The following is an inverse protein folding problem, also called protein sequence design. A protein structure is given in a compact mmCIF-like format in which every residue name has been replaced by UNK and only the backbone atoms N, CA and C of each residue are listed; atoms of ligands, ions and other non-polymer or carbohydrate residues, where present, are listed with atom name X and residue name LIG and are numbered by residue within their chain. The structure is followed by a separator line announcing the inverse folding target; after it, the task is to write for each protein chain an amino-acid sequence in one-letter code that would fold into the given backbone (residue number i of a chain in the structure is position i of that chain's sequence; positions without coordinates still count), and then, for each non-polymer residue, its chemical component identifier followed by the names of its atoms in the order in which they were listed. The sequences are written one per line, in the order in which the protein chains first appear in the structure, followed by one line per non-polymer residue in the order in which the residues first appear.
data_IF_590023520236
#
_entry.id   IF_590023520236
#
_cell.length_a   1.000
_cell.length_b   1.000
_cell.length_c   1.000
_cell.angle_alpha   90.00
_cell.angle_beta   90.00
_cell.angle_gamma   90.00
#
_symmetry.space_group_name_H-M   'P 1'
#
loop_
_entity.id
_entity.type
_entity.pdbx_description
1 polymer ?
#
# COMPACT_ATOMS: atom_id res chain seq x y z
N UNK A 1 -5.90 -1.57 9.54
CA UNK A 1 -4.97 -2.41 10.09
C UNK A 1 -5.33 -3.83 10.81
N UNK A 2 -5.85 -4.82 10.51
CA UNK A 2 -6.66 -6.12 11.29
C UNK A 2 -5.14 -6.51 12.13
N UNK A 3 -5.71 -6.78 13.40
CA UNK A 3 -4.33 -8.17 13.99
C UNK A 3 -4.05 -8.82 12.37
N UNK A 4 -3.17 -9.41 12.11
CA UNK A 4 -3.06 -10.32 10.96
C UNK A 4 -3.72 -11.73 11.43
N UNK A 5 -3.43 -12.01 13.05
CA UNK A 5 -3.80 -13.74 13.45
C UNK A 5 -5.11 -13.49 13.26
N UNK A 6 -6.16 -12.25 13.67
CA UNK A 6 -7.62 -12.00 14.05
C UNK A 6 -7.79 -12.31 12.45
N UNK A 7 -7.77 -11.58 12.04
CA UNK A 7 -7.78 -11.39 10.04
C UNK A 7 -7.73 -13.11 9.34
N UNK A 8 -6.72 -13.04 9.92
CA UNK A 8 -6.26 -14.80 9.47
C UNK A 8 -7.85 -15.89 10.46
N UNK A 9 -7.96 -15.50 11.34
CA UNK A 9 -8.63 -16.85 11.96
C UNK A 9 -9.73 -16.30 11.41
N UNK A 10 -10.50 -14.82 11.51
CA UNK A 10 -11.94 -14.93 10.80
C UNK A 10 -11.81 -15.27 9.18
N UNK A 11 -11.10 -15.59 8.56
CA UNK A 11 -11.26 -15.68 7.29
C UNK A 11 -10.99 -17.39 7.15
N UNK A 12 -9.98 -18.20 7.93
CA UNK A 12 -10.01 -19.45 8.33
C UNK A 12 -11.39 -19.88 8.72
N UNK A 13 -12.43 -19.30 10.10
CA UNK A 13 -13.16 -20.17 10.33
C UNK A 13 -14.48 -19.45 9.75
N UNK A 14 -14.09 -18.66 8.51
CA UNK A 14 -15.33 -18.02 7.98
C UNK A 14 -15.19 -18.98 6.48
N UNK A 15 -14.24 -20.24 6.13
CA UNK A 15 -14.37 -20.76 5.13
C UNK A 15 -14.08 -19.81 4.20
N UNK A 16 -13.85 -18.57 4.17
CA UNK A 16 -13.31 -17.44 2.88
C UNK A 16 -12.18 -17.16 2.58
N UNK A 17 -11.45 -18.19 2.14
CA UNK A 17 -10.00 -17.99 1.45
C UNK A 17 -9.80 -16.37 0.36
N UNK A 18 -10.86 -15.88 0.53
CA UNK A 18 -11.36 -14.84 -0.31
C UNK A 18 -11.17 -13.63 0.24
N UNK A 19 -10.74 -12.26 -0.64
CA UNK A 19 -10.39 -10.55 -0.32
C UNK A 19 -11.27 -10.30 0.88
N UNK A 20 -11.41 -9.42 1.64
CA UNK A 20 -12.38 -8.95 2.44
C UNK A 20 -12.18 -7.18 2.28
N UNK A 21 -13.47 -6.49 1.90
CA UNK A 21 -13.64 -5.50 1.55
C UNK A 21 -14.88 -4.62 2.71
N UNK A 22 -14.36 -3.63 2.91
CA UNK A 22 -15.32 -2.89 4.08
C UNK A 22 -15.94 -1.78 3.30
N UNK A 23 -16.77 -1.82 3.67
CA UNK A 23 -17.98 -0.28 2.74
C UNK A 23 -18.51 0.71 3.71
N UNK A 24 -18.22 1.43 3.50
CA UNK A 24 -19.24 2.63 4.62
C UNK A 24 -19.17 3.71 3.45
N UNK A 25 -20.65 4.45 3.78
CA UNK A 25 -20.95 5.75 3.04
C UNK A 25 -21.60 6.93 4.38
N UNK A 26 -20.86 7.94 3.96
CA UNK A 26 -21.49 9.11 4.65
C UNK A 26 -22.33 10.33 4.58
N UNK A 27 -23.16 10.92 5.17
CA UNK A 27 -23.98 11.85 4.55
C UNK A 27 -25.15 12.03 5.62
N UNK A 28 -26.44 12.14 5.03
CA UNK A 28 -27.71 12.10 5.28
C UNK A 28 -28.07 10.40 5.18
N UNK A 29 -28.71 10.11 6.38
CA UNK A 29 -28.99 9.20 6.69
C UNK A 29 -29.64 8.04 5.47
N UNK A 30 -30.36 8.57 5.20
CA UNK A 30 -30.95 7.92 3.67
C UNK A 30 -30.46 7.67 2.40
N UNK A 31 -29.40 9.01 2.09
CA UNK A 31 -28.78 8.95 1.31
C UNK A 31 -27.27 7.89 1.13
N UNK A 32 -27.00 7.76 2.50
CA UNK A 32 -26.02 6.83 2.80
C UNK A 32 -26.45 5.27 2.65
N UNK A 33 -27.79 5.33 3.46
CA UNK A 33 -28.75 3.92 3.11
C UNK A 33 -28.68 3.11 1.73
N UNK A 34 -29.36 4.45 0.80
CA UNK A 34 -29.31 3.84 -0.53
C UNK A 34 -27.66 3.57 -1.44
N UNK A 35 -27.07 4.50 -0.98
CA UNK A 35 -25.65 4.47 -1.47
C UNK A 35 -25.00 2.66 -0.83
N UNK A 36 -25.32 2.23 0.60
CA UNK A 36 -24.95 1.26 0.60
C UNK A 36 -25.59 0.10 0.41
N UNK A 37 -27.11 -0.05 0.15
CA UNK A 37 -28.15 -0.57 -0.67
C UNK A 37 -27.46 -0.80 -2.07
N UNK A 38 -26.88 0.04 -2.78
CA UNK A 38 -26.87 0.16 -4.35
C UNK A 38 -25.26 -0.80 -4.78
N UNK A 39 -24.17 -0.08 -3.55
CA UNK A 39 -22.98 -0.99 -3.28
C UNK A 39 -23.46 -2.46 -2.96
N UNK A 40 -23.99 -2.90 -2.02
CA UNK A 40 -23.93 -4.75 -1.96
C UNK A 40 -24.95 -5.17 -2.98
N UNK A 41 -25.82 -4.70 -3.67
CA UNK A 41 -26.12 -5.08 -5.42
C UNK A 41 -24.81 -5.63 -6.01
N UNK A 42 -23.94 -4.40 -6.12
CA UNK A 42 -22.55 -4.69 -7.20
C UNK A 42 -22.23 -6.05 -6.51
N UNK A 43 -21.25 -5.72 -5.48
CA UNK A 43 -21.16 -6.61 -4.65
C UNK A 43 -21.50 -8.20 -5.21
N UNK A 44 -23.24 -7.84 -4.52
CA UNK A 44 -23.98 -9.60 -5.05
C UNK A 44 -23.87 -10.27 -6.13
N UNK A 45 -23.91 -8.99 -7.41
CA UNK A 45 -23.81 -9.11 -9.09
C UNK A 45 -22.47 -9.91 -9.72
N UNK A 46 -21.32 -9.68 -8.84
CA UNK A 46 -19.75 -10.05 -8.47
C UNK A 46 -19.39 -11.26 -7.71
N UNK A 47 -20.44 -11.82 -7.06
CA UNK A 47 -20.06 -13.18 -6.29
C UNK A 47 -19.98 -12.75 -4.72
N UNK A 48 -19.72 -11.59 -4.14
CA UNK A 48 -19.52 -10.72 -3.04
C UNK A 48 -20.65 -11.71 -1.89
N UNK A 49 -20.27 -12.07 -0.89
CA UNK A 49 -21.13 -11.69 0.32
C UNK A 49 -21.05 -11.15 1.19
N UNK A 50 -22.30 -10.47 1.62
CA UNK A 50 -22.48 -9.55 2.46
C UNK A 50 -22.36 -10.47 3.90
N UNK A 51 -21.43 -9.94 4.85
CA UNK A 51 -21.19 -10.62 6.14
C UNK A 51 -21.58 -9.66 7.38
N UNK A 52 -22.49 -8.73 6.99
CA UNK A 52 -22.67 -7.81 8.24
C UNK A 52 -21.65 -6.75 8.44
N UNK A 53 -22.07 -5.41 9.45
CA UNK A 53 -21.79 -4.33 9.69
C UNK A 53 -20.21 -4.58 10.92
N UNK A 54 -20.75 -5.76 11.19
CA UNK A 54 -19.56 -5.63 12.42
C UNK A 54 -17.81 -5.67 12.14
N UNK A 55 -17.64 -5.86 10.80
CA UNK A 55 -16.12 -6.05 10.94
C UNK A 55 -15.81 -4.64 10.22
N UNK A 56 -16.85 -3.80 9.93
CA UNK A 56 -16.42 -2.62 9.36
C UNK A 56 -16.47 -1.81 10.65
N UNK A 57 -17.77 -1.77 11.76
CA UNK A 57 -17.69 -1.33 12.34
C UNK A 57 -16.45 -1.06 13.97
N UNK A 58 -16.11 -2.45 13.77
CA UNK A 58 -15.04 -2.86 14.73
C UNK A 58 -13.32 -2.03 13.87
N UNK A 59 -13.49 -2.33 12.51
CA UNK A 59 -12.32 -1.11 12.08
C UNK A 59 -12.40 -0.32 12.27
N UNK A 60 -13.74 0.49 12.46
CA UNK A 60 -13.54 2.33 12.66
C UNK A 60 -13.23 2.39 14.19
N UNK A 61 -13.78 1.72 15.02
CA UNK A 61 -13.25 1.60 16.65
C UNK A 61 -11.87 1.76 16.83
N UNK A 62 -10.69 0.77 15.86
CA UNK A 62 -9.69 0.47 15.88
C UNK A 62 -8.53 0.91 14.85
N UNK A 63 -9.15 1.82 14.25
CA UNK A 63 -8.36 2.53 12.62
C UNK A 63 -7.27 3.42 12.87
N UNK A 64 -7.02 3.33 14.32
CA UNK A 64 -5.67 4.44 14.67
C UNK A 64 -5.04 3.71 15.59
N UNK A 65 -5.64 2.39 15.77
CA UNK A 65 -4.48 1.22 16.56
C UNK A 65 -3.23 0.51 15.29
N UNK A 66 -2.10 1.40 15.99
CA UNK A 66 -0.88 0.75 15.08
C UNK A 66 -0.29 -0.36 15.76
N UNK A 67 -0.81 -0.51 16.75
CA UNK A 67 0.30 -1.47 18.11
C UNK A 67 1.26 -2.69 17.34
N UNK A 68 -0.06 -3.25 16.56
CA UNK A 68 0.81 -4.79 15.71
C UNK A 68 1.89 -4.37 15.04
N UNK A 69 1.72 -3.06 14.97
CA UNK A 69 3.02 -2.89 13.73
C UNK A 69 4.25 -2.38 14.43
N UNK A 70 3.49 -1.21 15.23
CA UNK A 70 4.75 -0.96 16.38
C UNK A 70 5.51 -2.00 17.28
N UNK A 71 4.68 -3.03 17.72
CA UNK A 71 5.60 -4.73 18.20
C UNK A 71 6.34 -4.86 17.32
N UNK A 72 6.06 -5.12 16.07
CA UNK A 72 7.42 -5.82 15.15
C UNK A 72 8.02 -4.91 14.69
N UNK A 73 7.95 -3.47 14.41
CA UNK A 73 9.48 -2.67 14.30
C UNK A 73 9.68 -2.41 16.26
N UNK A 74 9.56 -2.25 17.16
CA UNK A 74 10.62 -2.95 18.28
C UNK A 74 10.77 -4.10 18.50
N UNK A 75 10.51 -4.74 17.78
CA UNK A 75 11.35 -6.46 18.00
C UNK A 75 12.38 -6.33 17.40
N UNK A 76 13.13 -6.91 18.15
CA UNK A 76 14.75 -7.30 17.54
C UNK A 76 14.82 -7.95 16.22
N UNK A 77 15.55 -7.05 15.07
CA UNK A 77 15.31 -7.44 14.21
C UNK A 77 14.03 -7.31 13.08
N UNK A 78 12.81 -6.70 13.32
CA UNK A 78 11.85 -6.61 13.35
C UNK A 78 11.77 -5.78 11.65
N UNK A 79 11.14 -6.58 10.62
CA UNK A 79 10.70 -5.46 9.55
C UNK A 79 9.42 -4.93 8.99
N UNK A 80 8.63 -4.18 9.09
CA UNK A 80 7.70 -3.55 8.99
C UNK A 80 7.73 -3.07 7.31
N UNK A 81 7.03 -2.68 6.75
CA UNK A 81 7.03 -1.76 5.41
C UNK A 81 6.03 -1.74 4.73
N UNK A 82 5.33 -0.41 4.12
CA UNK A 82 4.51 -0.46 3.44
C UNK A 82 4.84 0.42 2.00
N UNK A 83 4.76 -0.54 0.91
CA UNK A 83 4.86 -0.22 -0.19
C UNK A 83 3.70 0.54 -1.06
N UNK A 84 3.37 1.56 -1.01
CA UNK A 84 2.25 2.94 -1.70
C UNK A 84 2.36 2.82 -3.27
N UNK A 85 1.56 2.06 -4.09
CA UNK A 85 1.55 2.72 -5.69
C UNK A 85 0.21 2.90 -6.41
N UNK A 86 0.81 3.20 -7.30
CA UNK A 86 -1.26 3.29 -8.35
C UNK A 86 -0.85 2.79 -9.70
N UNK A 87 -1.77 2.40 -10.20
CA UNK A 87 -1.73 1.72 -11.72
C UNK A 87 -3.36 2.16 -12.21
N UNK A 88 -3.84 2.14 -13.29
CA UNK A 88 -5.34 1.57 -13.82
C UNK A 88 -5.40 0.65 -13.94
N UNK A 89 -7.03 0.81 -13.60
CA UNK A 89 -7.42 -1.10 -13.58
C UNK A 89 -7.10 -2.14 -14.12
N UNK A 90 -6.71 -1.61 -15.67
CA UNK A 90 -6.52 -2.67 -16.49
C UNK A 90 -4.90 -3.44 -16.10
N UNK A 91 -3.96 -2.32 -15.18
CA UNK A 91 -2.52 -2.52 -14.89
C UNK A 91 -2.73 -2.95 -13.56
N UNK A 92 -3.72 -2.69 -12.74
CA UNK A 92 -2.92 -3.13 -11.05
C UNK A 92 -2.97 -4.53 -10.75
N UNK A 93 -3.64 -5.52 -11.44
CA UNK A 93 -3.75 -7.01 -10.66
C UNK A 93 -2.38 -7.85 -11.73
N UNK A 94 -2.12 -7.12 -12.48
CA UNK A 94 -0.42 -7.23 -13.17
C UNK A 94 0.61 -7.18 -11.98
N UNK A 95 0.18 -5.97 -11.44
CA UNK A 95 1.52 -4.95 -10.39
C UNK A 95 1.38 -5.58 -8.99
N UNK A 96 0.09 -5.78 -8.94
CA UNK A 96 -0.32 -6.73 -7.10
C UNK A 96 0.64 -8.23 -7.54
N UNK A 97 0.15 -8.83 -8.62
CA UNK A 97 1.37 -10.41 -9.01
C UNK A 97 2.95 -9.99 -9.22
N UNK A 98 3.53 -8.69 -9.40
CA UNK A 98 4.88 -8.64 -9.65
C UNK A 98 5.65 -8.59 -8.55
N UNK A 99 4.56 -7.20 -7.84
CA UNK A 99 5.26 -6.83 -5.96
C UNK A 99 5.00 -8.38 -5.97
N UNK A 100 3.95 -8.87 -5.37
CA UNK A 100 3.76 -10.52 -4.73
C UNK A 100 5.22 -11.07 -4.81
N UNK A 101 5.49 -11.62 -6.03
CA UNK A 101 6.25 -12.29 -5.97
C UNK A 101 7.80 -11.97 -5.74
N UNK A 102 7.77 -10.01 -6.38
CA UNK A 102 9.40 -10.01 -6.26
C UNK A 102 9.74 -9.66 -4.49
N UNK A 103 8.85 -9.39 -3.32
CA UNK A 103 8.10 -9.56 -2.04
C UNK A 103 8.72 -10.97 -1.32
N UNK A 104 8.15 -12.01 -2.09
CA UNK A 104 8.39 -13.23 -1.75
C UNK A 104 9.87 -13.53 -0.85
N UNK A 105 10.77 -13.46 -1.19
CA UNK A 105 12.33 -13.75 -0.72
C UNK A 105 12.34 -12.89 0.47
N UNK A 106 12.01 -11.57 0.79
CA UNK A 106 11.91 -10.46 1.60
C UNK A 106 11.29 -10.71 2.59
N UNK A 107 10.25 -11.36 2.78
CA UNK A 107 9.09 -10.67 3.62
C UNK A 107 8.57 -12.03 4.33
N UNK A 108 8.24 -12.43 5.10
CA UNK A 108 7.86 -13.59 5.73
C UNK A 108 5.98 -13.60 5.23
N UNK A 109 5.57 -12.01 4.95
CA UNK A 109 4.11 -12.08 5.34
C UNK A 109 4.21 -10.80 3.71
N UNK A 110 3.47 -11.19 3.01
CA UNK A 110 2.80 -10.06 1.96
C UNK A 110 1.49 -9.79 2.02
N UNK A 111 0.97 -8.53 2.29
CA UNK A 111 -0.40 -8.51 2.35
C UNK A 111 -0.59 -7.53 0.91
N UNK A 112 -1.86 -7.36 0.09
CA UNK A 112 -2.67 -6.44 -0.56
C UNK A 112 -3.46 -5.50 0.13
N UNK A 113 -3.29 -4.04 -0.18
CA UNK A 113 -4.90 -3.25 0.41
C UNK A 113 -4.35 -2.50 -0.70
N UNK A 114 -6.11 -2.61 -1.73
CA UNK A 114 -6.71 -1.45 -2.45
C UNK A 114 -7.36 -0.50 -1.85
N UNK A 115 -6.80 0.54 -1.48
CA UNK A 115 -7.35 1.92 -0.94
C UNK A 115 -7.79 2.89 -1.88
N UNK A 116 -7.01 3.74 -2.11
CA UNK A 116 -7.97 5.00 -3.21
C UNK A 116 -8.27 4.30 -4.38
N UNK A 117 -9.57 4.76 -5.05
CA UNK A 117 -10.23 3.76 -5.77
C UNK A 117 -10.83 5.03 -7.18
N UNK A 118 -10.55 5.15 -8.31
CA UNK A 118 -10.84 6.45 -8.88
C UNK A 118 -11.46 5.27 -10.04
N UNK A 119 -12.20 6.03 -10.90
CA UNK A 119 -12.46 5.93 -11.70
C UNK A 119 -11.63 5.22 -12.65
N UNK A 120 -10.96 5.52 -13.16
CA UNK A 120 -9.27 5.00 -14.05
C UNK A 120 -8.44 4.21 -13.45
N UNK A 121 -8.49 3.94 -12.32
CA UNK A 121 -7.40 3.24 -11.09
C UNK A 121 -7.48 3.11 -10.41
N UNK A 122 -6.54 2.78 -9.69
CA UNK A 122 -6.47 2.89 -7.74
C UNK A 122 -5.37 2.57 -7.21
N UNK A 123 -5.10 2.96 -5.71
CA UNK A 123 -3.49 2.59 -5.15
C UNK A 123 -3.42 1.42 -4.49
N UNK A 124 -2.73 1.15 -4.70
CA UNK A 124 -2.35 -0.34 -3.97
C UNK A 124 -1.06 0.17 -2.84
N UNK A 125 -1.18 -0.62 -1.77
CA UNK A 125 -0.31 -1.10 -0.37
C UNK A 125 0.00 -2.54 -0.52
N UNK A 126 1.16 -2.68 -0.51
CA UNK A 126 1.88 -4.03 -0.49
C UNK A 126 2.58 -3.82 1.22
N UNK A 127 1.31 -4.44 1.88
CA UNK A 127 2.18 -4.44 3.44
C UNK A 127 3.20 -5.55 3.56
N UNK A 128 4.50 -5.45 4.00
CA UNK A 128 5.24 -6.17 4.33
C UNK A 128 5.71 -6.55 5.98
N UNK A 129 5.59 -7.92 6.11
CA UNK A 129 6.31 -8.33 7.92
C UNK A 129 7.00 -9.19 7.34
N UNK A 130 8.34 -9.12 8.53
CA UNK A 130 9.28 -10.07 8.25
C UNK A 130 10.36 -9.70 10.02
N UNK A 131 10.91 -10.69 10.01
CA UNK A 131 12.05 -10.28 11.03
C UNK A 131 13.23 -10.73 10.44
N UNK A 132 14.43 -10.11 11.05
CA UNK A 132 16.11 -10.76 10.83
C UNK A 132 16.19 -11.21 11.97
N UNK A 133 17.48 -11.68 11.92
CA UNK A 133 18.18 -11.94 13.23
C UNK A 133 18.94 -11.01 14.11
N UNK A 134 19.32 -9.62 13.47
CA UNK A 134 19.93 -8.62 13.95
C UNK A 134 19.35 -7.39 13.57
N UNK A 135 19.17 -6.20 14.04
CA UNK A 135 18.99 -4.70 13.26
C UNK A 135 19.53 -4.78 12.32
N UNK A 136 20.97 -5.25 11.97
CA UNK A 136 21.68 -4.81 10.64
C UNK A 136 21.42 -5.92 9.69
N UNK A 137 20.69 -7.00 9.86
CA UNK A 137 19.73 -7.94 8.89
C UNK A 137 18.26 -7.02 8.30
N UNK A 138 17.70 -6.98 9.29
CA UNK A 138 16.42 -6.04 9.31
C UNK A 138 16.61 -4.50 8.25
N UNK A 139 17.78 -3.86 8.24
CA UNK A 139 18.33 -2.88 7.51
C UNK A 139 18.61 -2.97 5.90
N UNK A 140 19.17 -4.64 6.17
CA UNK A 140 19.65 -5.10 4.86
C UNK A 140 19.00 -5.27 4.00
N UNK A 141 17.45 -6.36 4.67
CA UNK A 141 16.63 -6.64 3.83
C UNK A 141 15.54 -5.57 3.69
N UNK A 142 15.41 -4.64 4.44
CA UNK A 142 14.58 -3.33 4.02
C UNK A 142 14.96 -3.08 2.91
N UNK A 143 16.52 -2.95 2.51
CA UNK A 143 16.55 -2.25 1.30
C UNK A 143 16.74 -3.19 0.26
N UNK A 144 16.76 -4.33 0.29
CA UNK A 144 16.48 -5.14 -0.44
C UNK A 144 15.11 -5.39 -1.17
N UNK A 145 14.27 -5.16 0.00
CA UNK A 145 12.85 -4.72 -0.30
C UNK A 145 12.13 -3.63 -1.54
N UNK A 146 13.08 -2.26 -0.92
CA UNK A 146 13.02 -1.92 -1.69
C UNK A 146 13.46 -1.60 -3.26
N UNK A 147 14.72 -2.09 -3.32
CA UNK A 147 15.25 -1.99 -4.55
C UNK A 147 14.41 -2.90 -5.56
N UNK A 148 13.71 -3.92 -5.32
CA UNK A 148 12.85 -4.78 -5.45
C UNK A 148 11.88 -4.94 -5.90
N UNK A 149 11.00 -3.87 -5.03
CA UNK A 149 10.01 -3.48 -5.48
C UNK A 149 9.81 -2.06 -6.49
N UNK A 150 10.45 -1.07 -6.38
CA UNK A 150 10.81 -0.11 -6.95
C UNK A 150 10.95 -0.68 -8.54
N UNK A 151 11.17 -1.96 -8.91
CA UNK A 151 11.66 -2.34 -10.24
C UNK A 151 10.87 -2.89 -10.41
N UNK A 152 9.95 -3.61 -9.77
CA UNK A 152 8.84 -4.28 -10.17
C UNK A 152 7.61 -3.23 -10.46
N UNK A 153 7.53 -2.21 -10.03
CA UNK A 153 6.89 -1.00 -10.23
C UNK A 153 6.92 -0.95 -11.67
N UNK A 154 8.27 -0.27 -11.35
CA UNK A 154 8.82 0.39 -12.81
C UNK A 154 8.40 -0.87 -14.47
N UNK A 155 8.47 -1.69 -13.97
CA UNK A 155 8.31 -2.89 -15.14
C UNK A 155 6.91 -3.08 -15.24
N UNK A 156 5.91 -3.16 -13.97
CA UNK A 156 4.88 -3.11 -14.73
C UNK A 156 4.50 -1.92 -15.04
N UNK A 157 4.76 -0.71 -15.54
CA UNK A 157 4.07 0.06 -15.50
C UNK A 157 3.05 1.20 -14.97
N UNK A 158 3.75 1.10 -13.26
CA UNK A 158 2.79 1.46 -12.46
C UNK A 158 3.30 2.62 -11.68
N UNK A 159 2.90 3.76 -11.33
CA UNK A 159 3.59 4.94 -10.75
C UNK A 159 4.21 4.19 -9.21
N UNK A 160 5.44 4.84 -8.93
CA UNK A 160 6.28 4.91 -7.77
C UNK A 160 5.38 5.23 -6.71
N UNK A 161 4.68 6.20 -6.39
CA UNK A 161 3.90 6.61 -5.29
C UNK A 161 2.38 7.08 -6.18
N UNK A 162 1.53 7.11 -5.13
CA UNK A 162 0.39 7.66 -5.44
C UNK A 162 0.10 9.13 -4.46
N UNK A 163 0.35 8.97 -3.14
CA UNK A 163 0.73 10.16 -2.48
C UNK A 163 1.48 10.03 -1.06
N UNK A 164 2.39 8.64 -0.95
CA UNK A 164 3.33 8.96 -0.26
C UNK A 164 4.33 9.87 -0.28
N UNK A 165 4.72 9.99 -1.81
CA UNK A 165 5.57 11.11 -2.35
C UNK A 165 6.89 9.96 -2.44
N UNK A 166 8.30 10.40 -2.83
CA UNK A 166 9.01 9.40 -3.42
C UNK A 166 10.31 9.72 -2.52
N UNK A 167 10.76 10.18 -1.60
CA UNK A 167 11.78 10.41 -0.09
C UNK A 167 12.60 9.68 -0.81
N UNK A 168 13.54 8.99 0.39
CA UNK A 168 14.71 8.63 0.11
C UNK A 168 14.53 6.91 -0.54
N UNK A 169 13.80 6.31 -0.13
CA UNK A 169 13.26 4.45 -0.48
C UNK A 169 13.46 4.69 -2.03
N UNK A 170 12.33 5.68 -2.41
CA UNK A 170 12.72 6.20 -4.00
C UNK A 170 13.35 6.53 -5.29
N UNK A 171 14.36 7.47 -4.37
CA UNK A 171 14.91 8.51 -5.02
C UNK A 171 15.24 7.79 -6.28
N UNK A 172 16.51 6.70 -6.31
CA UNK A 172 17.29 6.28 -7.58
C UNK A 172 16.47 6.04 -8.65
N UNK A 173 15.14 5.56 -8.29
CA UNK A 173 14.32 4.82 -9.39
C UNK A 173 13.03 6.11 -10.05
N UNK A 174 13.17 7.34 -9.25
CA UNK A 174 12.64 8.51 -9.27
C UNK A 174 13.20 8.65 -10.86
N UNK A 175 14.49 9.11 -11.51
CA UNK A 175 14.79 9.20 -12.80
C UNK A 175 14.24 8.81 -13.81
N UNK A 176 14.46 7.62 -13.67
CA UNK A 176 13.46 6.50 -14.56
C UNK A 176 11.88 6.83 -14.73
N UNK A 177 11.33 7.01 -14.17
CA UNK A 177 9.83 7.35 -13.30
C UNK A 177 9.54 8.57 -14.26
N UNK A 178 10.11 9.31 -14.17
CA UNK A 178 10.10 11.08 -14.60
C UNK A 178 10.92 11.32 -16.27
N UNK A 179 11.80 10.09 -17.12
CA UNK A 179 11.72 10.21 -18.52
C UNK A 179 12.67 11.26 -18.21
N UNK A 180 11.85 12.01 -19.16
CA UNK A 180 12.49 13.50 -19.97
C UNK A 180 11.89 14.97 -19.14
N UNK A 181 10.92 14.53 -18.21
CA UNK A 181 10.44 15.46 -16.99
C UNK A 181 11.51 15.12 -15.77
N UNK A 182 13.01 15.15 -15.85
CA UNK A 182 13.37 14.83 -14.80
C UNK A 182 14.48 16.19 -14.95
N UNK A 183 14.63 16.65 -16.10
CA UNK A 183 15.18 17.98 -16.25
C UNK A 183 14.70 19.18 -15.50
N UNK A 184 13.21 19.37 -16.52
CA UNK A 184 12.21 20.14 -16.34
C UNK A 184 12.12 20.38 -14.50
N UNK A 185 12.01 18.84 -13.60
CA UNK A 185 12.17 19.04 -12.26
C UNK A 185 13.10 19.86 -12.01
N UNK A 186 14.46 19.38 -12.04
CA UNK A 186 15.61 20.08 -11.76
C UNK A 186 15.72 21.33 -11.84
N UNK A 187 15.26 22.04 -12.70
CA UNK A 187 15.29 23.42 -13.10
C UNK A 187 14.18 24.09 -12.40
N UNK A 188 13.32 23.80 -12.18
CA UNK A 188 11.90 23.63 -10.69
C UNK A 188 12.40 24.07 -9.45
N UNK A 189 13.23 23.01 -9.24
CA UNK A 189 13.57 22.84 -7.62
C UNK A 189 14.80 24.05 -7.32
N UNK A 190 15.74 24.22 -8.75
CA UNK A 190 17.19 25.36 -8.57
C UNK A 190 16.28 26.37 -8.39
N UNK A 191 14.88 26.91 -9.11
CA UNK A 191 14.53 28.23 -9.07
C UNK A 191 14.23 28.73 -8.25
N UNK A 192 13.35 27.27 -7.31
CA UNK A 192 12.74 27.44 -6.04
C UNK A 192 13.42 27.42 -4.63
N UNK A 193 14.33 26.93 -4.90
CA UNK A 193 15.40 26.26 -3.74
C UNK A 193 16.84 26.31 -4.50
N UNK A 194 17.08 27.78 -4.27
CA UNK A 194 18.78 27.92 -5.36
C UNK A 194 19.56 27.78 -3.78
N UNK A 195 19.51 27.32 -2.75
CA UNK A 195 19.78 27.28 -1.40
C UNK A 195 19.85 25.98 -1.32
N UNK A 196 19.73 24.92 -1.96
CA UNK A 196 19.32 23.64 -1.60
C UNK A 196 18.62 22.91 -0.45
N UNK A 197 18.32 23.84 0.26
CA UNK A 197 17.67 23.56 2.04
C UNK A 197 16.96 22.64 2.24
N UNK A 198 16.11 22.66 1.01
CA UNK A 198 14.62 21.99 1.09
C UNK A 198 14.68 20.73 0.76
N UNK A 199 14.36 19.83 1.75
CA UNK A 199 14.55 18.23 1.55
C UNK A 199 15.98 17.56 0.80
N UNK A 200 16.79 18.51 1.09
CA UNK A 200 18.56 17.71 0.46
C UNK A 200 18.43 16.47 0.38
N UNK A 201 19.04 15.81 -0.74
CA UNK A 201 19.32 14.51 -1.29
C UNK A 201 17.89 13.71 -1.24
N UNK A 202 16.74 14.54 -1.95
CA UNK A 202 15.43 14.08 -2.04
C UNK A 202 15.10 14.57 -3.69
N UNK A 203 14.51 13.55 -4.77
CA UNK A 203 14.30 14.43 -6.17
C UNK A 203 15.44 15.01 -6.80
N UNK A 204 16.42 14.42 -6.69
CA UNK A 204 17.78 14.92 -7.67
C UNK A 204 18.17 15.96 -7.02
N UNK A 205 18.10 16.25 -5.90
CA UNK A 205 18.74 17.71 -4.88
C UNK A 205 20.07 17.49 -4.36
#
# INVERSE_FOLDING_TARGET
FYDLAEARHAMKDSGFGSPVMFLGAEGSADMAAAEIAELLKVCARNGGQDIGPDGAEGWIGRRFDFSTIENVLNSRGGVAETIEIANTWSGIGGTYDALTKAMKPFADEVLGHFSHAYTDGVSLYVILLGKADDPAGAEARLKQIWEAANRAVLDSGAVLSHHHGTGIARNDHVREALGSSWDLYGRLKEAMDPSGILNPGKLGS
#
